data_IF_001977239678
#
_entry.id   IF_001977239678
#
_cell.length_a   1.000
_cell.length_b   1.000
_cell.length_c   1.000
_cell.angle_alpha   90.00
_cell.angle_beta   90.00
_cell.angle_gamma   90.00
#
_symmetry.space_group_name_H-M   'P 1'
#
loop_
_entity.id
_entity.type
_entity.pdbx_description
1 polymer ?
#
# COMPACT_ATOMS: atom_id res chain seq x y z
N UNK A 1 -11.14 -1.59 8.23
CA UNK A 1 -10.69 -1.32 6.95
C UNK A 1 -10.75 0.24 6.40
N UNK A 2 -9.46 1.01 6.85
CA UNK A 2 -9.79 2.13 6.18
C UNK A 2 -10.01 2.40 4.45
N UNK A 3 -11.10 2.53 4.02
CA UNK A 3 -11.10 2.44 2.31
C UNK A 3 -10.08 3.68 2.20
N UNK A 4 -9.10 2.44 0.90
CA UNK A 4 -8.57 3.00 0.21
C UNK A 4 -8.97 4.55 -0.66
N UNK A 5 -8.15 5.17 -0.40
CA UNK A 5 -9.07 6.65 -1.63
C UNK A 5 -8.28 6.51 -2.91
N UNK A 6 -9.21 5.89 -3.65
CA UNK A 6 -8.89 5.48 -4.95
C UNK A 6 -8.83 6.98 -5.74
N UNK A 7 -8.09 7.38 -6.43
CA UNK A 7 -8.25 8.68 -7.25
C UNK A 7 -7.54 8.60 -8.95
N UNK A 8 -7.81 8.77 -9.95
CA UNK A 8 -7.68 8.86 -11.43
C UNK A 8 -6.51 9.92 -11.24
N UNK A 9 -5.43 10.01 -11.85
CA UNK A 9 -4.15 10.13 -12.34
C UNK A 9 -4.07 10.36 -14.03
N UNK A 10 -2.93 11.57 -14.51
CA UNK A 10 -2.94 10.97 -16.03
C UNK A 10 -1.66 11.90 -16.57
N UNK A 11 -0.57 11.27 -17.34
CA UNK A 11 0.40 11.99 -17.57
C UNK A 11 0.64 11.87 -19.30
N UNK A 12 1.84 12.53 -19.48
CA UNK A 12 2.32 12.30 -21.50
C UNK A 12 3.08 10.89 -20.89
N UNK A 13 3.05 10.39 -20.11
CA UNK A 13 4.12 8.85 -19.94
C UNK A 13 3.45 8.41 -18.79
N UNK A 14 4.00 6.88 -18.75
CA UNK A 14 3.96 6.25 -17.81
C UNK A 14 4.67 6.05 -16.18
N UNK A 15 5.23 6.80 -16.42
CA UNK A 15 6.36 6.99 -15.34
C UNK A 15 6.15 8.55 -14.33
N UNK A 16 5.33 9.21 -14.93
CA UNK A 16 4.95 10.50 -14.12
C UNK A 16 3.86 11.41 -14.59
N UNK A 17 3.04 10.96 -13.22
CA UNK A 17 1.40 11.46 -13.73
C UNK A 17 1.11 12.63 -13.26
N UNK A 18 1.30 14.02 -14.16
CA UNK A 18 1.13 15.24 -13.92
C UNK A 18 -0.10 15.80 -13.71
N UNK A 19 -1.43 15.08 -13.88
CA UNK A 19 -3.03 15.44 -14.06
C UNK A 19 -3.27 14.11 -12.59
N UNK A 20 -4.04 14.97 -12.17
CA UNK A 20 -4.53 14.32 -10.64
C UNK A 20 -4.93 15.07 -9.01
N UNK A 21 -4.96 14.33 -8.61
CA UNK A 21 -5.51 13.62 -7.96
C UNK A 21 -7.45 14.29 -8.39
N UNK A 22 -8.01 13.07 -10.36
CA UNK A 22 -9.12 13.00 -10.44
C UNK A 22 -10.48 12.29 -9.48
N UNK A 23 -11.49 12.96 -9.55
CA UNK A 23 -12.25 11.54 -8.83
C UNK A 23 -12.97 10.22 -10.33
N UNK A 24 -12.40 10.90 -10.86
CA UNK A 24 -13.03 9.72 -12.32
C UNK A 24 -12.34 9.62 -13.08
N UNK A 25 -12.38 8.71 -14.25
CA UNK A 25 -11.28 8.91 -14.95
C UNK A 25 -11.55 9.60 -16.09
N UNK A 26 -12.80 10.11 -16.49
CA UNK A 26 -13.37 11.00 -17.65
C UNK A 26 -12.74 12.73 -17.08
N UNK A 27 -12.75 12.80 -15.91
CA UNK A 27 -12.02 13.91 -15.59
C UNK A 27 -10.37 13.91 -15.40
N UNK A 28 -9.63 13.06 -15.52
CA UNK A 28 -8.26 12.75 -15.76
C UNK A 28 -8.03 12.65 -17.21
N UNK A 29 -8.81 12.19 -17.96
CA UNK A 29 -8.18 12.14 -19.50
C UNK A 29 -9.14 13.58 -20.02
N UNK A 30 -9.79 14.45 -19.58
CA UNK A 30 -9.96 16.21 -20.28
C UNK A 30 -9.04 16.76 -19.56
N UNK A 31 -8.73 16.54 -18.37
CA UNK A 31 -7.26 17.54 -17.75
C UNK A 31 -6.35 17.16 -18.24
N UNK A 32 -5.99 15.65 -19.00
CA UNK A 32 -4.89 15.49 -19.61
C UNK A 32 -4.45 15.78 -21.21
N UNK A 33 -5.81 15.99 -21.55
CA UNK A 33 -6.05 16.67 -23.06
C UNK A 33 -5.96 18.21 -22.95
N UNK A 34 -6.23 19.06 -21.94
CA UNK A 34 -6.20 20.23 -21.76
C UNK A 34 -4.50 20.97 -21.06
N UNK A 35 -3.86 19.82 -20.72
CA UNK A 35 -2.57 19.61 -20.10
C UNK A 35 -1.50 19.37 -21.50
N UNK A 36 -1.75 18.46 -22.15
CA UNK A 36 -1.00 18.03 -23.22
C UNK A 36 -1.46 18.49 -24.74
N UNK A 37 -2.38 18.43 -25.12
CA UNK A 37 -2.93 18.59 -26.51
C UNK A 37 -3.33 16.92 -26.90
N UNK A 38 -4.71 16.88 -27.58
CA UNK A 38 -4.99 16.28 -28.25
C UNK A 38 -4.24 15.39 -29.02
N UNK A 39 -3.43 15.97 -29.70
CA UNK A 39 -1.90 15.38 -30.26
C UNK A 39 -1.27 14.40 -29.60
N UNK A 40 -1.46 14.65 -28.10
CA UNK A 40 -0.53 13.55 -27.55
C UNK A 40 -1.00 12.38 -27.13
N UNK A 41 -0.46 11.03 -26.99
CA UNK A 41 -1.25 9.88 -26.02
C UNK A 41 -0.91 10.41 -24.94
N UNK A 42 -2.02 9.52 -24.10
CA UNK A 42 -1.77 9.92 -22.57
C UNK A 42 -1.80 8.40 -21.67
N UNK A 43 -1.32 8.15 -21.21
CA UNK A 43 -1.70 7.01 -20.39
C UNK A 43 -2.38 7.51 -18.73
N UNK A 44 -3.59 7.04 -18.22
CA UNK A 44 -4.01 7.34 -17.27
C UNK A 44 -3.86 5.93 -16.45
N UNK A 45 -4.08 5.90 -14.99
CA UNK A 45 -3.99 5.26 -13.66
C UNK A 45 -5.13 5.43 -12.78
N UNK A 46 -5.82 4.54 -11.56
CA UNK A 46 -6.47 4.51 -11.24
C UNK A 46 -5.60 4.26 -9.68
N UNK A 47 -4.98 4.82 -8.68
CA UNK A 47 -3.63 5.03 -7.58
C UNK A 47 -4.30 5.29 -6.77
N UNK A 48 -3.72 5.19 -5.64
CA UNK A 48 -3.33 6.15 -4.15
C UNK A 48 -2.00 6.42 -3.94
N UNK A 49 -2.29 7.51 -3.16
CA UNK A 49 -1.17 8.36 -2.48
C UNK A 49 -1.97 8.56 -1.18
N UNK A 50 -1.43 7.68 -0.62
CA UNK A 50 -2.02 7.08 0.93
C UNK A 50 -0.70 7.70 1.71
N UNK A 51 -0.84 7.69 3.34
CA UNK A 51 0.29 7.59 4.07
C UNK A 51 0.66 6.28 4.58
N UNK A 52 1.91 6.31 4.18
CA UNK A 52 2.78 5.11 4.82
C UNK A 52 1.92 4.56 5.92
N UNK A 53 1.73 3.53 6.76
CA UNK A 53 1.31 3.00 7.77
C UNK A 53 2.16 2.15 8.32
N UNK A 54 3.14 1.85 9.15
CA UNK A 54 4.01 1.15 9.35
C UNK A 54 2.87 -0.51 9.81
N UNK A 55 2.07 -0.32 10.50
CA UNK A 55 1.16 -1.79 10.89
C UNK A 55 1.23 -2.46 8.90
N UNK A 56 1.24 -1.65 8.04
CA UNK A 56 1.17 -2.66 6.97
C UNK A 56 2.27 -3.29 6.57
N UNK A 57 3.85 -3.34 7.16
CA UNK A 57 4.71 -3.76 7.29
C UNK A 57 5.10 -4.80 8.47
N UNK A 58 3.95 -5.22 9.44
CA UNK A 58 3.86 -6.00 10.79
C UNK A 58 3.05 -7.22 10.26
N UNK A 59 3.64 -8.53 10.41
CA UNK A 59 3.28 -9.99 10.55
C UNK A 59 3.65 -10.44 11.85
N UNK A 60 2.54 -11.12 12.35
CA UNK A 60 2.94 -12.24 13.19
C UNK A 60 3.91 -13.37 13.24
N UNK A 61 3.49 -13.82 12.36
CA UNK A 61 4.81 -14.95 11.98
C UNK A 61 6.28 -14.16 12.07
N UNK A 62 6.70 -12.86 11.95
CA UNK A 62 7.47 -12.53 12.90
C UNK A 62 8.23 -12.49 13.49
N UNK A 63 7.16 -12.22 14.55
CA UNK A 63 7.32 -12.32 16.04
C UNK A 63 7.38 -13.70 16.62
N UNK A 64 6.42 -14.61 16.27
CA UNK A 64 6.74 -15.98 16.91
C UNK A 64 7.50 -16.59 16.57
N UNK A 65 7.78 -16.53 14.88
CA UNK A 65 9.26 -17.50 14.21
C UNK A 65 10.32 -16.86 15.08
N UNK A 66 10.95 -15.49 15.13
CA UNK A 66 11.82 -14.94 15.52
C UNK A 66 11.95 -15.79 17.07
N UNK A 67 10.91 -15.60 17.94
CA UNK A 67 10.88 -15.87 19.50
C UNK A 67 11.33 -17.34 19.86
N UNK A 68 10.86 -18.43 18.91
CA UNK A 68 11.02 -19.88 18.60
C UNK A 68 12.35 -20.05 18.57
N UNK A 69 13.07 -19.31 17.09
CA UNK A 69 13.89 -19.48 16.80
C UNK A 69 15.29 -19.40 17.59
N UNK A 70 14.95 -18.31 18.58
CA UNK A 70 16.22 -17.81 20.07
C UNK A 70 15.74 -18.80 20.79
N UNK A 71 14.56 -19.02 21.28
CA UNK A 71 14.16 -19.34 22.50
C UNK A 71 14.56 -21.23 21.87
N UNK A 72 15.32 -21.32 21.26
CA UNK A 72 15.28 -22.78 20.81
C UNK A 72 16.18 -23.59 21.80
N UNK A 73 17.55 -22.61 21.45
CA UNK A 73 18.46 -22.61 22.55
C UNK A 73 18.65 -22.61 24.11
N UNK A 74 17.69 -21.75 24.78
CA UNK A 74 17.18 -22.30 25.97
C UNK A 74 16.09 -22.99 26.40
N UNK A 75 15.42 -24.05 25.55
CA UNK A 75 14.51 -24.80 25.49
C UNK A 75 15.25 -26.56 26.13
N UNK A 76 14.16 -26.99 27.13
CA UNK A 76 14.87 -28.54 27.75
C UNK A 76 14.92 -29.23 26.50
N UNK A 77 16.09 -30.03 26.36
CA UNK A 77 16.74 -31.11 25.05
C UNK A 77 15.63 -32.24 25.25
N UNK A 78 14.92 -32.89 26.60
CA UNK A 78 14.57 -33.94 27.09
C UNK A 78 13.08 -33.56 26.64
N UNK A 79 12.36 -32.06 26.39
CA UNK A 79 10.98 -31.76 26.02
C UNK A 79 10.35 -31.84 24.57
N UNK A 80 9.64 -32.30 24.15
CA UNK A 80 9.20 -32.26 22.82
C UNK A 80 7.91 -31.36 22.87
N UNK A 81 7.97 -30.26 23.33
CA UNK A 81 6.86 -29.36 23.80
C UNK A 81 7.06 -28.41 22.46
N UNK A 82 5.82 -27.61 22.22
CA UNK A 82 6.23 -26.79 21.06
C UNK A 82 7.03 -25.97 22.04
N UNK A 83 7.43 -24.45 21.48
CA UNK A 83 8.08 -23.41 22.69
C UNK A 83 6.75 -22.68 22.57
N UNK A 84 5.75 -22.14 21.69
CA UNK A 84 4.66 -21.39 22.02
C UNK A 84 3.81 -22.79 20.93
N UNK A 85 2.41 -23.27 21.68
CA UNK A 85 1.29 -23.82 20.96
C UNK A 85 0.44 -22.92 20.95
N UNK A 86 0.57 -22.04 19.63
CA UNK A 86 -0.31 -20.91 19.09
C UNK A 86 -1.12 -21.74 18.05
N UNK A 87 -2.49 -21.69 18.57
CA UNK A 87 -3.51 -21.38 17.35
C UNK A 87 -3.69 -20.64 16.36
N UNK A 88 -4.04 -20.77 15.36
CA UNK A 88 -4.10 -20.15 13.96
C UNK A 88 -4.96 -18.50 14.30
N UNK A 89 -6.03 -18.69 14.91
CA UNK A 89 -6.77 -17.96 15.73
C UNK A 89 -6.29 -16.84 16.55
N UNK A 90 -5.20 -17.53 17.37
CA UNK A 90 -4.15 -16.32 18.54
C UNK A 90 -3.37 -15.86 17.71
N UNK A 91 -2.92 -16.27 16.44
CA UNK A 91 -1.94 -16.03 15.33
C UNK A 91 -2.08 -14.57 14.83
N UNK A 92 -3.60 -14.67 14.32
CA UNK A 92 -4.25 -13.20 13.87
C UNK A 92 -4.54 -12.75 14.29
N UNK A 93 -4.95 -12.71 15.83
CA UNK A 93 -5.22 -11.91 17.18
C UNK A 93 -4.33 -10.77 17.03
N UNK A 94 -2.76 -12.01 17.37
CA UNK A 94 -1.56 -11.08 17.90
C UNK A 94 -1.37 -9.88 16.41
N UNK A 95 -1.47 -10.63 15.18
CA UNK A 95 -1.39 -9.49 14.05
C UNK A 95 -2.62 -8.26 14.02
N UNK A 96 -3.65 -8.60 14.70
CA UNK A 96 -4.50 -7.21 14.90
C UNK A 96 -3.82 -6.55 15.82
N UNK A 97 -3.26 -6.89 16.92
CA UNK A 97 -2.98 -6.60 18.35
C UNK A 97 -1.66 -5.58 17.85
N UNK A 98 -1.03 -5.80 16.99
CA UNK A 98 0.54 -5.63 16.69
C UNK A 98 0.19 -4.29 15.92
N UNK A 99 -0.90 -4.72 14.86
CA UNK A 99 -0.98 -3.57 14.00
C UNK A 99 -1.94 -2.17 14.96
N UNK A 100 -2.68 -2.86 15.47
CA UNK A 100 -3.33 -1.44 16.61
C UNK A 100 -2.38 -0.95 17.82
N UNK A 101 -1.21 -1.41 18.47
CA UNK A 101 -0.47 -0.92 18.77
C UNK A 101 0.65 0.03 18.37
N UNK A 102 1.17 -0.49 16.65
CA UNK A 102 1.32 0.42 15.61
C UNK A 102 0.86 1.08 15.22
N UNK A 103 -0.24 1.66 14.75
CA UNK A 103 -1.42 2.65 14.66
C UNK A 103 -1.33 3.59 16.11
N UNK A 104 -1.63 3.19 17.30
CA UNK A 104 -1.32 3.76 18.13
C UNK A 104 -0.28 4.78 18.55
N UNK A 105 0.55 3.98 18.78
CA UNK A 105 2.19 4.87 18.54
C UNK A 105 2.38 5.95 17.31
N UNK A 106 2.27 5.36 15.87
CA UNK A 106 2.66 6.25 15.36
C UNK A 106 2.02 7.75 15.16
N UNK A 107 0.61 7.15 15.58
CA UNK A 107 -0.62 8.54 15.75
C UNK A 107 0.06 9.56 17.00
N UNK A 108 0.19 8.48 18.60
CA UNK A 108 0.74 9.45 19.73
C UNK A 108 2.19 10.11 19.48
N UNK A 109 2.87 9.93 17.81
CA UNK A 109 4.49 10.92 17.91
C UNK A 109 4.02 11.28 16.56
N UNK A 110 3.06 11.50 16.00
CA UNK A 110 2.41 12.45 14.94
C UNK A 110 3.50 11.90 13.78
N UNK A 111 3.41 10.81 13.34
CA UNK A 111 4.79 10.49 12.22
C UNK A 111 4.02 9.99 10.99
N UNK A 112 3.88 10.72 10.04
CA UNK A 112 3.68 11.00 8.73
C UNK A 112 4.16 10.73 7.62
N UNK A 113 4.65 9.87 7.17
CA UNK A 113 5.06 9.23 5.55
C UNK A 113 4.40 10.02 4.69
N UNK A 114 4.68 11.15 3.95
CA UNK A 114 3.67 11.00 2.69
C UNK A 114 4.69 10.57 1.49
N UNK A 115 4.11 9.42 0.45
CA UNK A 115 5.21 8.91 -0.34
C UNK A 115 4.98 9.81 -1.50
N UNK A 116 6.13 9.78 -2.18
CA UNK A 116 6.39 10.64 -3.25
C UNK A 116 5.34 9.74 -4.90
N UNK A 117 6.28 8.57 -4.54
CA UNK A 117 4.65 7.63 -5.43
C UNK A 117 3.50 6.56 -5.11
N UNK A 118 2.75 6.37 -5.63
CA UNK A 118 1.95 5.24 -5.38
C UNK A 118 1.98 4.29 -4.44
N UNK A 119 1.17 4.52 -3.44
CA UNK A 119 0.98 3.12 -2.50
C UNK A 119 0.02 1.59 -2.92
N UNK A 120 -0.28 2.24 -4.16
CA UNK A 120 -1.24 1.21 -5.05
C UNK A 120 -1.77 1.82 -6.32
N UNK A 121 -1.88 0.89 -6.95
CA UNK A 121 -2.03 1.22 -8.63
C UNK A 121 -3.13 -0.01 -8.96
N UNK A 122 -3.98 0.72 -10.10
CA UNK A 122 -4.71 -0.19 -10.98
C UNK A 122 -5.50 0.49 -12.02
N UNK A 123 -5.87 -0.78 -12.91
CA UNK A 123 -6.73 0.28 -14.27
C UNK A 123 -6.08 0.91 -15.11
N UNK A 124 -4.71 0.91 -14.87
CA UNK A 124 -3.35 1.22 -16.01
C UNK A 124 -3.59 1.27 -17.26
N UNK A 125 -4.12 2.47 -18.55
CA UNK A 125 -4.45 2.44 -19.75
C UNK A 125 -3.48 2.97 -20.41
N UNK A 126 -3.31 3.04 -21.68
CA UNK A 126 -2.63 4.09 -22.75
C UNK A 126 -4.15 4.67 -23.85
N UNK A 127 -4.20 6.01 -23.85
CA UNK A 127 -5.04 6.38 -24.80
C UNK A 127 -4.36 6.87 -25.98
N UNK A 128 -4.34 6.19 -27.71
CA UNK A 128 -3.86 6.85 -28.53
C UNK A 128 -4.23 8.96 -28.48
N UNK A 129 -3.13 9.10 -29.28
CA UNK A 129 -3.66 10.99 -29.85
C UNK A 129 -4.91 10.43 -30.78
N UNK A 130 -5.71 11.59 -31.17
CA UNK A 130 -6.71 12.01 -31.91
C UNK A 130 -5.79 12.43 -33.62
N UNK A 131 -5.35 11.04 -34.07
CA UNK A 131 -4.99 11.70 -35.21
C UNK A 131 -5.37 12.08 -36.08
N UNK A 132 -5.40 13.61 -36.37
CA UNK A 132 -6.39 13.78 -37.18
C UNK A 132 -6.12 14.32 -38.68
N UNK A 133 -6.94 13.86 -39.23
CA UNK A 133 -6.50 13.10 -40.92
C UNK A 133 -6.00 13.93 -41.95
#
# INVERSE_FOLDING_TARGET
MTEKNWKWYAGSNDEYYAVGPCDTRGNAIDEAHDNFGDDVGIHVIEAVKGEVRLRDYIGANCAIEEAEERAYDLRNPDSDDNIFDVSAEEEKDLVVMLKAACDAWQIKHNLHFEPWCFTSTRNAEYIAPEVQP
#
